data_IF_378636318020
#
_entry.id   IF_378636318020
#
_cell.length_a   1.000
_cell.length_b   1.000
_cell.length_c   1.000
_cell.angle_alpha   90.00
_cell.angle_beta   90.00
_cell.angle_gamma   90.00
#
_symmetry.space_group_name_H-M   'P 1'
#
loop_
_entity.id
_entity.type
_entity.pdbx_description
1 polymer ?
#
# COMPACT_ATOMS: atom_id res chain seq x y z
N UNK A 1 5.38 11.36 -19.87
CA UNK A 1 5.30 10.87 -18.68
C UNK A 1 4.99 9.02 -18.42
N UNK A 2 6.11 8.98 -17.91
CA UNK A 2 5.22 7.01 -17.76
C UNK A 2 5.08 6.81 -16.28
N UNK A 3 3.73 5.79 -16.03
CA UNK A 3 3.67 5.64 -14.64
C UNK A 3 4.16 4.42 -14.33
N UNK A 4 4.73 3.85 -13.96
CA UNK A 4 5.54 2.61 -13.96
C UNK A 4 4.01 1.54 -12.91
N UNK A 5 3.97 0.12 -13.54
CA UNK A 5 2.97 -1.16 -13.28
C UNK A 5 4.30 -2.06 -12.83
N UNK A 6 3.65 -2.77 -11.38
CA UNK A 6 4.90 -3.71 -10.75
C UNK A 6 3.54 -4.79 -10.46
N UNK A 7 3.80 -5.96 -11.22
CA UNK A 7 3.27 -7.09 -10.67
C UNK A 7 3.88 -7.37 -9.50
N UNK A 8 2.99 -8.75 -9.16
CA UNK A 8 3.73 -9.19 -7.95
C UNK A 8 4.73 -10.01 -8.02
N UNK A 9 5.51 -10.44 -9.11
CA UNK A 9 6.52 -10.88 -9.54
C UNK A 9 7.26 -9.72 -9.33
N UNK A 10 7.26 -8.61 -9.77
CA UNK A 10 7.97 -7.36 -9.88
C UNK A 10 8.32 -6.88 -8.18
N UNK A 11 7.84 -6.60 -7.80
CA UNK A 11 7.30 -6.55 -6.09
C UNK A 11 8.16 -7.40 -5.15
N UNK A 12 7.68 -9.16 -5.53
CA UNK A 12 8.76 -9.75 -4.87
C UNK A 12 10.24 -9.76 -4.76
N UNK A 13 10.31 -9.78 -6.76
CA UNK A 13 12.25 -9.52 -6.50
C UNK A 13 12.44 -8.10 -6.05
N UNK A 14 11.88 -7.07 -6.27
CA UNK A 14 11.96 -5.62 -5.63
C UNK A 14 12.56 -5.76 -4.65
N UNK A 15 11.52 -6.43 -3.66
CA UNK A 15 11.33 -6.29 -1.94
C UNK A 15 11.77 -7.70 -1.28
N UNK A 16 12.97 -8.25 -1.42
CA UNK A 16 13.17 -9.27 -0.58
C UNK A 16 12.84 -9.25 1.51
N UNK A 17 12.58 -9.86 1.69
CA UNK A 17 11.85 -9.97 3.00
C UNK A 17 13.06 -9.43 4.05
N UNK A 18 14.39 -9.89 3.86
CA UNK A 18 15.46 -9.09 4.99
C UNK A 18 15.34 -7.10 4.78
N UNK A 19 14.86 -7.08 3.81
CA UNK A 19 15.08 -5.68 3.13
C UNK A 19 13.46 -4.75 4.03
N UNK A 20 12.49 -5.68 3.44
CA UNK A 20 10.87 -5.52 4.17
C UNK A 20 10.82 -4.90 5.56
N UNK A 21 11.61 -5.77 6.37
CA UNK A 21 12.14 -5.50 7.99
C UNK A 21 12.82 -4.45 8.02
N UNK A 22 13.76 -4.20 7.42
CA UNK A 22 14.49 -3.03 7.71
C UNK A 22 13.56 -1.52 7.65
N UNK A 23 12.88 -2.02 6.15
CA UNK A 23 12.17 -0.82 5.84
C UNK A 23 11.17 -0.05 6.79
N UNK A 24 10.49 -1.58 7.41
CA UNK A 24 9.71 -1.23 8.33
C UNK A 24 9.98 -0.94 10.28
N UNK A 25 11.47 -1.28 10.17
CA UNK A 25 11.95 -1.03 11.57
C UNK A 25 11.95 1.15 11.00
N UNK A 26 12.55 1.78 10.32
CA UNK A 26 12.37 3.12 10.23
C UNK A 26 11.62 3.70 9.88
N UNK A 27 10.27 2.92 9.42
CA UNK A 27 9.06 3.49 8.95
C UNK A 27 8.25 3.60 10.37
N UNK A 28 8.72 2.65 11.52
CA UNK A 28 7.86 2.54 12.98
C UNK A 28 8.95 3.56 13.68
N UNK A 29 10.20 4.07 13.44
CA UNK A 29 11.07 5.18 13.93
C UNK A 29 10.73 6.54 13.77
N UNK A 30 10.61 6.90 13.08
CA UNK A 30 9.84 7.79 11.94
C UNK A 30 8.29 7.91 12.52
N UNK A 31 7.48 6.80 12.44
CA UNK A 31 6.42 6.89 13.28
C UNK A 31 6.27 7.55 14.84
N UNK A 32 6.96 6.83 15.42
CA UNK A 32 6.90 6.94 16.74
C UNK A 32 7.54 8.55 17.25
N UNK A 33 8.44 8.89 16.33
CA UNK A 33 9.26 10.05 16.17
C UNK A 33 8.00 11.25 16.27
N UNK A 34 7.02 11.37 15.47
CA UNK A 34 5.73 12.03 15.52
C UNK A 34 5.82 12.40 13.51
N UNK A 35 7.18 11.91 12.94
CA UNK A 35 7.43 12.39 11.70
C UNK A 35 6.72 11.71 10.56
N UNK A 36 5.42 11.03 10.76
CA UNK A 36 4.71 10.24 9.84
C UNK A 36 3.01 11.03 9.99
N UNK A 37 2.55 10.88 8.89
CA UNK A 37 0.91 11.86 8.72
C UNK A 37 0.50 10.19 8.21
N UNK A 38 -0.53 9.21 9.32
CA UNK A 38 -1.41 8.47 8.90
C UNK A 38 -2.29 8.40 9.69
N UNK A 39 -3.21 9.46 8.85
CA UNK A 39 -4.85 9.14 9.18
C UNK A 39 -5.54 8.00 9.25
N UNK A 40 -6.39 8.17 9.83
CA UNK A 40 -7.49 6.75 9.93
C UNK A 40 -8.08 6.97 8.65
N UNK A 41 -7.83 5.31 8.23
CA UNK A 41 -8.31 4.43 7.23
C UNK A 41 -10.00 4.65 6.87
N UNK A 42 -9.84 5.11 5.56
CA UNK A 42 -11.44 5.79 5.36
C UNK A 42 -12.20 3.88 5.02
N UNK A 43 -13.30 3.68 5.03
CA UNK A 43 -14.26 2.69 4.93
C UNK A 43 -15.40 2.59 4.39
N UNK A 44 -15.15 2.09 3.03
CA UNK A 44 -16.51 1.84 2.43
C UNK A 44 -16.67 0.44 2.64
N UNK A 45 -18.05 0.08 2.57
CA UNK A 45 -18.61 -1.54 2.95
C UNK A 45 -19.72 -1.39 1.81
N UNK A 46 -19.87 -2.48 1.60
CA UNK A 46 -20.66 -3.04 1.04
C UNK A 46 -21.51 -4.60 1.47
N UNK A 47 -22.94 -4.84 1.05
CA UNK A 47 -22.91 -5.99 1.33
C UNK A 47 -22.15 -6.94 1.90
N UNK A 48 -21.13 -7.21 0.60
CA UNK A 48 -20.16 -8.59 0.34
C UNK A 48 -19.23 -8.49 1.01
N UNK A 49 -18.43 -7.25 1.66
CA UNK A 49 -17.54 -7.02 2.47
C UNK A 49 -17.01 -5.34 2.34
N UNK A 50 -15.52 -5.06 2.54
CA UNK A 50 -15.25 -3.88 3.13
C UNK A 50 -14.02 -3.08 1.79
N UNK A 51 -13.76 -2.08 1.46
CA UNK A 51 -12.98 -1.36 0.81
C UNK A 51 -11.83 -0.88 2.29
N UNK A 52 -11.02 -0.46 2.04
CA UNK A 52 -10.18 0.30 2.95
C UNK A 52 -9.24 1.41 1.64
N UNK A 53 -8.85 2.94 2.14
CA UNK A 53 -8.13 3.75 1.42
C UNK A 53 -7.43 3.94 3.09
N UNK A 54 -6.18 3.80 2.70
CA UNK A 54 -4.77 4.11 3.76
C UNK A 54 -3.71 4.57 3.19
N UNK A 55 -4.08 5.94 3.11
CA UNK A 55 -2.74 7.18 2.53
C UNK A 55 -2.04 7.41 3.85
N UNK A 56 -0.40 7.08 3.42
CA UNK A 56 0.48 7.98 4.58
C UNK A 56 1.55 8.36 3.81
N UNK A 57 2.34 9.50 4.75
CA UNK A 57 3.13 10.30 4.69
C UNK A 57 4.39 10.43 5.39
N UNK A 58 5.20 9.36 4.90
CA UNK A 58 6.43 9.46 6.14
C UNK A 58 7.84 11.02 5.33
N UNK A 59 7.45 11.80 6.15
CA UNK A 59 8.60 13.13 6.12
C UNK A 59 10.04 13.09 6.18
N UNK A 60 10.55 12.19 7.01
CA UNK A 60 11.78 12.21 6.70
C UNK A 60 12.30 11.10 5.49
N UNK A 61 11.76 10.49 4.84
CA UNK A 61 11.98 9.72 3.88
C UNK A 61 11.48 9.85 2.76
N UNK A 62 10.53 10.73 2.75
CA UNK A 62 9.54 11.64 1.87
C UNK A 62 8.59 10.76 0.71
N UNK A 63 8.11 9.75 1.45
CA UNK A 63 7.64 8.57 0.75
C UNK A 63 6.33 8.82 0.90
N UNK A 64 5.35 9.19 0.29
CA UNK A 64 3.86 9.32 0.01
C UNK A 64 3.41 8.10 -0.83
N UNK A 65 2.32 7.20 -0.21
CA UNK A 65 1.64 6.06 -0.94
C UNK A 65 0.28 6.23 -0.38
N UNK A 66 -0.78 5.82 -0.95
CA UNK A 66 -2.02 4.67 -1.02
C UNK A 66 -2.19 3.52 -1.68
N UNK A 67 -2.72 2.67 0.19
CA UNK A 67 -2.88 1.75 -0.45
C UNK A 67 -4.44 1.52 -0.50
N UNK A 68 -5.13 0.78 -1.30
CA UNK A 68 -6.67 0.82 -1.30
C UNK A 68 -6.64 -0.82 -1.54
N UNK A 69 -7.16 -1.45 -0.67
CA UNK A 69 -7.34 -3.03 0.07
C UNK A 69 -8.90 -3.03 0.37
N UNK A 70 -9.64 -4.16 -0.19
CA UNK A 70 -10.74 -4.76 -0.43
C UNK A 70 -10.24 -5.91 0.48
N UNK A 71 -11.65 -6.16 1.41
CA UNK A 71 -11.54 -7.41 2.27
C UNK A 71 -12.74 -8.10 2.08
N UNK A 72 -12.76 -8.86 1.36
CA UNK A 72 -14.34 -9.76 0.54
C UNK A 72 -14.36 -11.34 1.13
N UNK A 73 -14.56 -12.11 2.14
CA UNK A 73 -14.65 -13.27 2.82
C UNK A 73 -14.87 -14.32 1.96
N UNK A 74 -16.27 -13.94 1.47
CA UNK A 74 -16.79 -15.38 -0.03
C UNK A 74 -16.42 -15.05 -1.05
N UNK A 75 -15.01 -14.10 -1.55
CA UNK A 75 -14.36 -14.48 -2.84
C UNK A 75 -14.09 -15.46 -3.01
N UNK A 76 -13.66 -16.53 -2.27
CA UNK A 76 -12.92 -17.79 -2.38
C UNK A 76 -13.98 -18.89 -2.84
N UNK A 77 -15.22 -18.71 -2.59
CA UNK A 77 -16.34 -19.10 -3.32
C UNK A 77 -16.56 -18.98 -4.50
N UNK A 78 -16.17 -18.17 -5.25
CA UNK A 78 -15.81 -18.02 -6.63
C UNK A 78 -14.78 -17.78 -7.25
N UNK A 79 -13.54 -18.39 -6.67
CA UNK A 79 -12.29 -18.45 -6.78
C UNK A 79 -11.42 -16.96 -7.01
N UNK A 80 -11.79 -16.04 -6.40
CA UNK A 80 -10.77 -15.18 -6.17
C UNK A 80 -10.75 -14.77 -4.70
N UNK A 81 -9.34 -14.27 -4.60
CA UNK A 81 -8.70 -14.14 -3.50
C UNK A 81 -9.94 -12.98 -2.10
N UNK A 82 -9.56 -13.54 -0.99
CA UNK A 82 -9.99 -12.97 0.31
C UNK A 82 -9.55 -11.36 0.29
N UNK A 83 -8.88 -11.16 -0.52
CA UNK A 83 -7.92 -9.44 0.09
C UNK A 83 -7.46 -9.63 -1.57
N UNK A 84 -7.86 -8.13 -2.03
CA UNK A 84 -7.13 -7.61 -3.43
C UNK A 84 -6.52 -6.32 -2.92
N UNK A 85 -5.89 -5.89 -3.50
CA UNK A 85 -5.21 -4.68 -3.42
C UNK A 85 -3.90 -4.17 -4.33
N UNK A 86 -4.22 -2.80 -4.52
CA UNK A 86 -3.10 -1.72 -4.99
C UNK A 86 -2.62 -0.72 -4.01
N UNK A 87 -1.36 -0.70 -4.43
CA UNK A 87 -0.59 0.46 -4.03
C UNK A 87 -0.13 1.62 -5.14
N UNK A 88 -0.47 2.97 -4.31
CA UNK A 88 0.03 3.95 -5.52
C UNK A 88 0.92 4.99 -4.77
N UNK A 89 2.09 4.74 -5.29
CA UNK A 89 3.33 5.75 -5.10
C UNK A 89 2.77 7.11 -5.79
N UNK A 90 3.33 8.35 -5.45
CA UNK A 90 2.73 9.73 -5.45
C UNK A 90 4.69 10.48 -4.96
N UNK A 91 4.74 11.15 -6.32
CA UNK A 91 5.32 11.99 -5.94
C UNK A 91 4.97 13.63 -4.84
N UNK A 92 5.73 13.35 -3.77
CA UNK A 92 5.30 14.35 -2.62
C UNK A 92 5.55 15.67 -2.51
N UNK A 93 5.76 16.44 -3.82
CA UNK A 93 6.17 17.70 -4.71
C UNK A 93 5.16 18.12 -5.55
N UNK A 94 5.07 16.97 -6.12
CA UNK A 94 4.41 17.50 -7.45
C UNK A 94 2.72 16.82 -7.60
N UNK A 95 2.92 15.78 -6.42
CA UNK A 95 0.91 14.58 -6.63
C UNK A 95 1.44 14.14 -7.53
N UNK A 96 2.13 13.94 -8.68
CA UNK A 96 1.85 13.07 -9.53
C UNK A 96 2.11 11.51 -9.26
N UNK A 97 1.37 10.84 -9.92
CA UNK A 97 1.39 9.27 -9.50
C UNK A 97 2.76 8.72 -10.53
N UNK A 98 3.35 7.95 -9.55
CA UNK A 98 5.03 7.34 -10.29
C UNK A 98 4.73 5.76 -10.31
N UNK A 99 4.00 4.95 -9.51
CA UNK A 99 3.38 3.45 -9.79
C UNK A 99 2.53 3.19 -9.32
N UNK A 100 1.77 1.77 -9.96
CA UNK A 100 0.66 1.57 -9.32
C UNK A 100 1.60 0.10 -9.07
N UNK A 101 1.16 -0.84 -8.22
CA UNK A 101 2.08 -1.66 -7.50
C UNK A 101 0.54 -3.02 -6.99
N UNK A 102 1.17 -4.01 -7.30
CA UNK A 102 0.82 -5.10 -6.61
C UNK A 102 -0.02 -5.01 -5.30
N UNK A 103 -0.87 -4.97 -4.56
CA UNK A 103 -0.55 -4.17 -3.24
C UNK A 103 -1.45 -5.69 -2.85
N UNK A 104 -1.46 -6.94 -2.21
CA UNK A 104 -2.14 -8.20 -2.44
C UNK A 104 -0.75 -9.05 -1.61
N UNK A 105 0.24 -9.13 -2.71
CA UNK A 105 2.13 -9.27 -2.33
C UNK A 105 2.72 -8.55 -1.57
N UNK A 106 2.18 -7.47 -1.56
CA UNK A 106 2.84 -6.05 -1.02
C UNK A 106 2.37 -5.90 0.68
N UNK A 107 1.11 -6.86 0.98
CA UNK A 107 0.29 -6.80 2.19
C UNK A 107 0.76 -7.77 3.21
#
# INVERSE_FOLDING_TARGET
MRIRILSAADVNAALPMSEAIQAMRSTFGQFSAGKAIVPLRTRLATEKGVTLLMPAYLQDSRNLAIKIVSVYGKNPEIGLPTVAAVVTVLDPDTGRPLAFMDGETLT
#
